data_IF_583699197632
#
_entry.id   IF_583699197632
#
_cell.length_a   1.000
_cell.length_b   1.000
_cell.length_c   1.000
_cell.angle_alpha   90.00
_cell.angle_beta   90.00
_cell.angle_gamma   90.00
#
_symmetry.space_group_name_H-M   'P 1'
#
loop_
_entity.id
_entity.type
_entity.pdbx_description
1 polymer ?
#
# COMPACT_ATOMS: atom_id res chain seq x y z
N UNK A 1 25.57 22.47 4.53
CA UNK A 1 23.89 22.91 4.77
C UNK A 1 23.91 24.07 4.09
N UNK A 2 24.54 25.39 4.95
CA UNK A 2 23.77 26.37 4.60
C UNK A 2 23.74 26.77 3.17
N UNK A 3 24.80 26.69 2.47
CA UNK A 3 24.66 26.89 1.36
C UNK A 3 23.34 26.33 -0.03
N UNK A 4 23.04 25.14 0.61
CA UNK A 4 21.75 24.05 0.05
C UNK A 4 20.73 24.78 0.66
N UNK A 5 20.22 25.46 1.60
CA UNK A 5 19.29 26.78 2.01
C UNK A 5 19.50 27.95 1.40
N UNK A 6 20.24 28.35 0.80
CA UNK A 6 20.66 29.99 0.47
C UNK A 6 20.29 30.10 -1.28
N UNK A 7 19.74 29.02 -1.28
CA UNK A 7 19.24 29.23 -3.15
C UNK A 7 17.97 30.29 -2.62
N UNK A 8 18.00 31.17 -3.52
CA UNK A 8 17.19 32.89 -3.35
C UNK A 8 15.44 31.86 -3.15
N UNK A 9 14.54 30.89 -3.84
CA UNK A 9 13.80 30.55 -3.41
C UNK A 9 13.23 29.81 -2.59
N UNK A 10 14.16 29.02 -1.81
CA UNK A 10 14.00 28.45 -0.74
C UNK A 10 14.41 29.20 0.43
N UNK A 11 14.95 30.13 0.76
CA UNK A 11 15.62 31.11 1.49
C UNK A 11 13.78 31.82 1.53
N UNK A 12 13.85 32.86 0.38
CA UNK A 12 12.29 33.44 0.64
C UNK A 12 11.32 32.43 1.67
N UNK A 13 11.35 31.56 1.21
CA UNK A 13 10.55 30.49 1.67
C UNK A 13 10.34 30.12 3.26
N UNK A 14 11.64 29.80 3.62
CA UNK A 14 11.88 29.46 5.02
C UNK A 14 12.89 30.40 6.12
N UNK A 15 13.49 31.34 5.14
CA UNK A 15 14.59 32.19 5.99
C UNK A 15 14.04 33.08 6.24
N UNK A 16 12.87 34.15 5.96
CA UNK A 16 12.59 35.00 6.36
C UNK A 16 11.62 35.20 7.40
N UNK A 17 10.41 34.46 7.55
CA UNK A 17 9.70 34.69 8.63
C UNK A 17 8.92 33.68 8.95
N UNK A 18 8.14 33.41 10.22
CA UNK A 18 7.80 32.28 10.52
C UNK A 18 6.20 32.42 10.59
N UNK A 19 5.61 32.15 9.84
CA UNK A 19 4.13 32.22 9.25
C UNK A 19 3.69 31.17 9.53
N UNK A 20 3.79 30.07 9.40
CA UNK A 20 3.03 28.65 9.20
C UNK A 20 4.36 27.55 10.01
N UNK A 21 3.25 26.94 11.24
CA UNK A 21 3.66 25.59 12.35
C UNK A 21 3.37 24.90 11.97
N UNK A 22 3.47 23.58 12.00
CA UNK A 22 3.25 21.88 12.12
C UNK A 22 1.74 22.45 13.45
N UNK A 23 2.39 23.10 14.51
CA UNK A 23 1.31 22.84 14.96
C UNK A 23 -0.13 23.41 14.72
N UNK A 24 -0.40 24.45 13.57
CA UNK A 24 -1.45 24.74 12.95
C UNK A 24 -2.69 23.23 12.58
N UNK A 25 -1.64 22.30 12.89
CA UNK A 25 -2.66 21.31 12.31
C UNK A 25 -3.53 21.00 13.11
N UNK A 26 -2.94 20.47 14.46
CA UNK A 26 -3.55 20.26 15.93
C UNK A 26 -4.72 20.94 16.40
N UNK A 27 -4.95 22.40 15.40
CA UNK A 27 -5.97 22.56 15.54
C UNK A 27 -6.89 22.40 14.50
N UNK A 28 -6.94 21.59 13.46
CA UNK A 28 -7.56 21.51 12.50
C UNK A 28 -7.59 22.12 11.04
N UNK A 29 -6.14 22.33 10.72
CA UNK A 29 -6.12 23.27 9.85
C UNK A 29 -5.06 22.49 8.86
N UNK A 30 -5.37 22.59 7.61
CA UNK A 30 -5.11 21.32 6.34
C UNK A 30 -3.56 22.69 6.09
N UNK A 31 -2.28 22.37 6.04
CA UNK A 31 -1.29 22.65 5.11
C UNK A 31 -0.97 21.65 4.35
N UNK A 32 -0.40 22.01 3.20
CA UNK A 32 0.22 21.84 2.28
C UNK A 32 1.45 22.46 1.98
N UNK A 33 2.60 21.22 1.39
CA UNK A 33 3.97 21.65 1.06
C UNK A 33 3.76 21.49 -0.16
N UNK A 34 4.23 22.34 -1.15
CA UNK A 34 4.04 22.24 -2.49
C UNK A 34 5.69 23.01 -3.00
N UNK A 35 6.80 22.24 -2.63
CA UNK A 35 8.00 22.67 -2.76
C UNK A 35 8.57 22.28 -4.13
N UNK A 36 8.48 22.94 -5.30
CA UNK A 36 9.21 22.77 -6.31
C UNK A 36 10.58 21.95 -6.61
N UNK A 37 10.86 20.72 -6.89
CA UNK A 37 12.55 20.45 -6.35
C UNK A 37 12.96 20.67 -7.50
N UNK A 38 12.54 20.35 -8.84
CA UNK A 38 13.16 21.64 -9.87
C UNK A 38 13.74 22.82 -9.80
N UNK A 39 15.42 22.37 -9.61
CA UNK A 39 16.45 23.82 -9.57
C UNK A 39 17.65 23.72 -8.54
N UNK A 40 16.19 23.09 -7.24
CA UNK A 40 17.15 22.62 -6.25
C UNK A 40 16.62 22.12 -5.20
N UNK A 41 16.39 20.76 -5.87
CA UNK A 41 16.54 19.13 -5.37
C UNK A 41 16.72 18.76 -3.72
N UNK A 42 17.72 19.25 -3.58
CA UNK A 42 18.69 19.03 -2.31
C UNK A 42 17.79 20.07 -0.76
N UNK A 43 17.77 21.21 -1.42
CA UNK A 43 17.23 22.35 -0.42
C UNK A 43 15.50 21.84 -0.58
N UNK A 44 14.83 21.61 -1.09
CA UNK A 44 13.60 20.78 -1.59
C UNK A 44 13.35 19.97 -0.53
N UNK A 45 13.87 18.97 -0.62
CA UNK A 45 14.13 17.95 -0.11
C UNK A 45 14.42 17.86 1.58
N UNK A 46 15.32 18.60 2.20
CA UNK A 46 15.35 18.86 2.96
C UNK A 46 14.41 20.09 4.29
N UNK A 47 13.70 21.01 3.61
CA UNK A 47 12.86 21.57 3.93
C UNK A 47 11.61 21.04 4.10
N UNK A 48 11.28 19.68 3.24
CA UNK A 48 10.34 18.89 3.67
C UNK A 48 10.58 17.94 4.92
N UNK A 49 11.81 17.59 4.25
CA UNK A 49 12.21 16.45 5.75
C UNK A 49 12.13 17.28 7.56
N UNK A 50 12.47 18.40 7.26
CA UNK A 50 12.18 19.27 8.21
C UNK A 50 11.40 19.45 9.04
N UNK A 51 10.34 19.50 7.94
CA UNK A 51 8.90 20.05 8.22
C UNK A 51 8.32 18.94 8.68
N UNK A 52 8.45 17.53 7.97
CA UNK A 52 8.01 16.27 9.15
C UNK A 52 8.41 16.02 9.82
N UNK A 53 9.84 16.82 10.44
CA UNK A 53 10.45 16.23 11.84
C UNK A 53 9.93 16.57 12.70
N UNK A 54 9.72 18.24 12.42
CA UNK A 54 8.49 19.56 13.29
C UNK A 54 7.60 18.78 13.65
N UNK A 55 6.20 18.34 12.20
CA UNK A 55 5.20 17.72 12.42
C UNK A 55 5.08 16.61 13.20
N UNK A 56 6.01 15.80 13.35
CA UNK A 56 5.92 14.08 14.04
C UNK A 56 6.30 14.88 15.67
N UNK A 57 6.86 15.71 15.89
CA UNK A 57 7.49 16.39 17.62
C UNK A 57 6.46 17.05 17.64
N UNK A 58 5.50 17.80 16.79
CA UNK A 58 4.59 18.24 17.08
C UNK A 58 3.79 17.83 18.04
N UNK A 59 3.25 16.78 17.28
CA UNK A 59 2.19 15.78 17.54
C UNK A 59 2.20 14.34 18.89
N UNK A 60 3.93 14.22 18.97
CA UNK A 60 4.15 13.46 20.04
C UNK A 60 4.51 14.53 21.25
N UNK A 61 4.53 15.94 21.20
CA UNK A 61 4.48 16.89 22.46
C UNK A 61 2.94 17.28 22.84
N UNK A 62 2.17 17.09 22.21
CA UNK A 62 0.77 17.14 22.31
C UNK A 62 0.09 16.58 23.58
N UNK A 63 0.42 15.10 23.77
CA UNK A 63 -0.19 14.68 25.02
C UNK A 63 0.64 14.75 25.59
N UNK A 64 1.67 15.20 25.99
CA UNK A 64 2.69 15.62 27.51
C UNK A 64 2.33 17.08 27.41
N UNK A 65 1.72 17.80 26.70
CA UNK A 65 1.07 19.43 26.88
C UNK A 65 -0.40 18.98 27.66
N UNK A 66 -0.79 17.91 27.50
CA UNK A 66 -2.51 17.94 27.71
C UNK A 66 -3.23 18.35 26.32
N UNK A 67 -2.52 18.74 25.46
CA UNK A 67 -3.51 18.75 24.15
C UNK A 67 -4.45 17.39 23.85
N UNK A 68 -5.91 18.20 23.22
CA UNK A 68 -7.16 17.36 23.03
C UNK A 68 -5.91 16.64 21.54
N UNK A 69 -6.50 15.35 21.43
CA UNK A 69 -6.23 14.25 20.59
C UNK A 69 -7.63 13.92 20.23
N UNK A 70 -8.69 14.44 20.17
CA UNK A 70 -9.93 14.32 19.60
C UNK A 70 -9.72 14.93 18.28
N UNK A 71 -8.88 15.32 17.66
CA UNK A 71 -8.59 15.72 16.27
C UNK A 71 -7.74 15.05 15.36
N UNK A 72 -7.42 13.65 14.97
CA UNK A 72 -6.43 13.07 13.80
C UNK A 72 -5.70 14.10 13.25
N UNK A 73 -4.24 14.10 13.92
CA UNK A 73 -3.23 14.84 12.92
C UNK A 73 -2.36 13.76 11.79
N UNK A 74 -3.59 14.22 10.53
CA UNK A 74 -3.15 13.41 8.78
C UNK A 74 -0.97 13.57 8.54
N UNK A 75 -0.67 12.69 8.19
CA UNK A 75 0.79 13.19 7.58
C UNK A 75 0.27 12.48 6.15
N UNK A 76 0.26 12.90 5.13
CA UNK A 76 0.38 12.37 3.74
C UNK A 76 1.85 12.86 3.07
N UNK A 77 1.99 11.67 2.66
CA UNK A 77 3.01 12.09 2.05
C UNK A 77 3.32 10.96 0.31
N UNK A 78 3.16 12.10 -0.46
CA UNK A 78 3.37 11.69 -1.63
C UNK A 78 5.39 11.45 -2.49
N UNK A 79 5.50 10.77 -3.12
CA UNK A 79 7.17 9.87 -3.15
C UNK A 79 8.09 9.91 -1.48
N UNK A 80 6.90 9.00 -1.04
CA UNK A 80 7.44 9.22 0.57
C UNK A 80 8.64 8.16 0.90
N UNK A 81 9.16 7.82 0.22
CA UNK A 81 10.75 7.24 0.07
C UNK A 81 11.90 8.50 0.20
N UNK A 82 11.40 9.56 -0.32
CA UNK A 82 12.25 10.74 -0.18
C UNK A 82 12.71 11.44 1.01
N UNK A 83 11.55 11.10 2.22
CA UNK A 83 11.75 11.75 3.12
C UNK A 83 12.02 10.65 4.42
N UNK A 84 12.30 9.06 3.91
CA UNK A 84 11.86 8.55 5.07
C UNK A 84 13.11 8.98 5.82
N UNK A 85 12.93 8.62 7.10
CA UNK A 85 14.15 8.97 8.22
C UNK A 85 14.02 7.52 9.44
N UNK A 86 15.29 8.10 9.92
CA UNK A 86 15.56 7.41 11.25
C UNK A 86 14.31 7.50 12.03
N UNK A 87 13.36 8.31 12.51
CA UNK A 87 12.47 8.87 13.33
C UNK A 87 11.48 8.19 13.07
N UNK A 88 10.78 8.24 11.60
CA UNK A 88 9.65 7.53 11.26
C UNK A 88 9.97 5.89 11.83
N UNK A 89 10.84 5.50 12.18
CA UNK A 89 11.05 3.79 12.55
C UNK A 89 10.90 4.06 14.37
N UNK A 90 10.83 5.24 14.82
CA UNK A 90 10.47 5.01 16.31
C UNK A 90 8.80 6.08 16.51
N UNK A 91 8.65 6.81 15.99
CA UNK A 91 7.34 7.49 15.11
C UNK A 91 6.23 6.39 15.30
N UNK A 92 6.33 5.74 13.99
CA UNK A 92 5.29 4.71 13.67
C UNK A 92 4.50 3.92 14.53
N UNK A 93 5.20 2.97 15.37
CA UNK A 93 4.68 2.18 16.50
C UNK A 93 3.44 3.26 17.13
N UNK A 94 3.82 4.22 17.54
CA UNK A 94 3.37 4.72 18.32
C UNK A 94 2.16 5.98 18.36
N UNK A 95 2.33 6.14 16.52
CA UNK A 95 1.37 6.77 15.39
C UNK A 95 0.02 6.98 15.87
N UNK A 96 -0.65 5.34 16.04
CA UNK A 96 -1.92 5.18 16.70
C UNK A 96 -2.07 5.72 17.83
N UNK A 97 -1.31 5.59 18.56
CA UNK A 97 -1.78 5.89 20.88
C UNK A 97 -2.01 7.97 20.58
N UNK A 98 -1.22 7.88 19.74
CA UNK A 98 -1.34 9.73 19.59
C UNK A 98 -1.95 10.05 18.53
N UNK A 99 -3.38 9.54 17.92
CA UNK A 99 -3.63 9.51 16.78
C UNK A 99 -3.17 10.20 15.51
N UNK A 100 -2.32 9.73 15.27
CA UNK A 100 -1.24 10.47 13.69
C UNK A 100 -1.50 9.73 12.86
N UNK A 101 -2.57 9.54 12.24
CA UNK A 101 -2.77 8.48 10.76
C UNK A 101 -1.57 8.52 9.55
N UNK A 102 -0.96 7.96 9.36
CA UNK A 102 0.10 8.29 8.33
C UNK A 102 0.23 7.68 6.74
N UNK A 103 0.05 8.15 5.96
CA UNK A 103 -0.27 7.89 4.50
C UNK A 103 1.18 8.04 3.75
N UNK A 104 1.28 6.90 3.50
CA UNK A 104 3.23 6.69 2.60
C UNK A 104 2.63 6.36 1.20
N UNK A 105 2.85 7.33 0.22
CA UNK A 105 2.64 6.63 -1.32
C UNK A 105 3.95 6.47 -2.00
N UNK A 106 4.56 5.39 -2.58
CA UNK A 106 5.37 4.78 -3.44
C UNK A 106 5.32 4.06 -4.21
N UNK A 107 6.00 4.11 -5.30
CA UNK A 107 6.47 3.77 -6.80
C UNK A 107 6.27 2.27 -6.63
N UNK A 108 7.36 1.60 -5.91
CA UNK A 108 7.69 0.53 -5.33
C UNK A 108 8.72 0.53 -3.93
N UNK A 109 9.12 -0.88 -3.67
CA UNK A 109 9.66 -1.07 -2.15
C UNK A 109 11.07 -0.65 -2.78
N UNK A 110 11.49 -0.74 -3.58
CA UNK A 110 13.14 -0.53 -4.13
C UNK A 110 13.33 0.98 -4.07
N UNK A 111 12.53 1.90 -3.64
CA UNK A 111 12.40 2.94 -3.94
C UNK A 111 13.44 3.59 -2.46
N UNK A 112 12.45 2.74 -1.22
CA UNK A 112 13.08 2.83 0.03
C UNK A 112 14.49 2.22 -0.05
N UNK A 113 14.57 1.09 -0.40
CA UNK A 113 15.91 0.08 -0.17
C UNK A 113 17.13 0.67 -0.60
N UNK A 114 16.99 1.82 -2.14
CA UNK A 114 18.15 2.30 -2.59
C UNK A 114 18.80 3.50 -1.80
N UNK A 115 17.78 4.04 -0.93
CA UNK A 115 18.28 5.46 0.06
C UNK A 115 19.48 5.18 0.99
N UNK A 116 19.91 3.54 1.07
CA UNK A 116 21.31 3.35 2.13
C UNK A 116 20.02 3.09 3.66
N UNK A 117 18.91 3.49 3.86
CA UNK A 117 18.30 2.84 5.15
C UNK A 117 18.45 1.25 5.28
N UNK A 118 18.44 1.29 6.71
CA UNK A 118 18.65 -0.17 7.10
C UNK A 118 16.93 -0.58 6.18
N UNK A 119 17.38 -2.17 5.57
CA UNK A 119 16.33 -2.47 5.22
C UNK A 119 15.15 -3.25 6.31
N UNK A 120 15.84 -3.46 7.38
CA UNK A 120 14.68 -4.22 9.12
C UNK A 120 14.32 -2.99 9.48
N UNK A 121 14.60 -1.68 9.20
CA UNK A 121 14.13 -0.32 9.60
C UNK A 121 12.86 -0.01 8.77
N UNK A 122 13.31 0.22 7.61
CA UNK A 122 12.02 0.28 6.66
C UNK A 122 10.80 -1.10 6.95
N UNK A 123 11.61 -2.36 6.94
CA UNK A 123 10.19 -3.13 7.01
C UNK A 123 9.13 -3.40 8.69
N UNK A 124 9.97 -2.85 9.62
CA UNK A 124 9.58 -2.60 10.52
C UNK A 124 8.25 -1.29 10.84
N UNK A 125 8.90 -0.57 9.62
CA UNK A 125 7.68 0.87 9.61
C UNK A 125 6.92 0.15 8.89
N UNK A 126 6.90 -0.53 7.39
CA UNK A 126 5.54 -0.87 6.70
C UNK A 126 4.71 -2.21 7.68
N UNK A 127 5.10 -2.92 8.53
CA UNK A 127 5.10 -4.03 9.83
C UNK A 127 3.51 -3.04 10.52
N UNK A 128 3.95 -2.09 10.73
CA UNK A 128 3.35 -1.05 12.14
C UNK A 128 2.27 -0.27 11.23
N UNK A 129 2.15 -0.77 9.32
CA UNK A 129 1.21 -0.16 8.98
C UNK A 129 -0.38 -1.20 8.99
N UNK A 130 -1.28 -0.48 8.90
CA UNK A 130 -2.97 -1.53 9.47
C UNK A 130 -3.30 -1.61 7.66
N UNK A 131 -3.28 -0.70 6.80
CA UNK A 131 -3.89 -0.90 5.61
C UNK A 131 -2.97 -0.35 4.45
N UNK A 132 -2.87 -1.24 3.32
CA UNK A 132 -2.49 -1.51 1.94
C UNK A 132 -2.84 -1.18 1.26
N UNK A 133 -2.44 -0.60 0.20
CA UNK A 133 -3.57 -0.22 -1.18
C UNK A 133 -2.15 -0.61 -2.30
N UNK A 134 -2.63 -1.53 -3.10
CA UNK A 134 -1.60 -1.82 -3.84
C UNK A 134 -2.33 -1.53 -5.29
N UNK A 135 -1.67 -0.66 -6.11
CA UNK A 135 -2.22 -0.74 -7.75
C UNK A 135 -1.69 -1.55 -8.59
N UNK A 136 -1.84 -1.45 -9.76
CA UNK A 136 -1.25 -2.56 -10.72
C UNK A 136 0.36 -1.80 -10.27
N UNK A 137 1.31 -3.06 -10.77
CA UNK A 137 2.84 -2.54 -10.60
C UNK A 137 3.28 -3.34 -11.26
N UNK A 138 4.63 -3.46 -12.34
CA UNK A 138 5.36 -4.42 -13.17
C UNK A 138 6.97 -4.67 -12.16
N UNK A 139 6.89 -3.73 -11.12
CA UNK A 139 8.01 -4.57 -10.37
C UNK A 139 7.53 -5.93 -9.15
N UNK A 140 8.36 -6.86 -9.63
CA UNK A 140 7.93 -7.76 -9.31
C UNK A 140 8.18 -8.30 -7.45
N UNK A 141 9.24 -7.36 -7.26
CA UNK A 141 9.60 -8.12 -6.02
C UNK A 141 8.58 -7.13 -4.98
N UNK A 142 8.09 -6.12 -5.47
CA UNK A 142 6.96 -5.48 -4.78
C UNK A 142 5.43 -6.31 -4.90
N UNK A 143 5.26 -6.51 -5.94
CA UNK A 143 4.23 -7.96 -6.16
C UNK A 143 4.42 -9.27 -4.95
N UNK A 144 5.52 -9.60 -5.22
CA UNK A 144 5.83 -10.79 -3.96
C UNK A 144 5.46 -10.47 -2.67
N UNK A 145 6.24 -9.56 -2.12
CA UNK A 145 5.88 -8.54 -1.05
C UNK A 145 4.63 -8.03 -0.80
N UNK A 146 3.65 -7.82 -2.01
CA UNK A 146 2.58 -7.61 -1.65
C UNK A 146 1.54 -8.72 -1.64
N UNK A 147 1.62 -9.88 -2.16
CA UNK A 147 1.29 -11.52 -2.61
C UNK A 147 1.34 -11.90 -1.32
N UNK A 148 3.24 -12.07 -0.21
CA UNK A 148 2.88 -12.73 0.57
C UNK A 148 2.40 -11.95 2.04
N UNK A 149 2.28 -10.29 2.09
CA UNK A 149 1.61 -9.94 3.05
C UNK A 149 -0.22 -10.34 2.87
N UNK A 150 -0.59 -10.67 1.41
CA UNK A 150 -2.33 -11.33 1.82
C UNK A 150 -2.36 -12.36 2.46
N UNK A 151 -0.89 -12.82 1.96
CA UNK A 151 -0.95 -14.73 2.18
C UNK A 151 -1.65 -15.74 1.74
N UNK A 152 -1.27 -16.65 1.96
CA UNK A 152 -2.27 -18.14 1.77
C UNK A 152 -3.39 -18.69 1.79
N UNK A 153 -4.82 -19.18 0.70
CA UNK A 153 -5.54 -19.39 1.19
C UNK A 153 -5.70 -20.98 0.69
N UNK A 154 -6.85 -21.64 1.29
CA UNK A 154 -6.68 -23.21 1.31
C UNK A 154 -7.59 -23.02 0.26
N UNK A 155 -7.03 -24.07 -1.12
CA UNK A 155 -8.01 -24.92 -2.29
C UNK A 155 -8.37 -26.32 -2.34
N UNK A 156 -9.39 -26.37 -2.91
CA UNK A 156 -9.21 -28.29 -2.90
C UNK A 156 -9.26 -28.35 -4.01
N UNK A 157 -7.67 -29.30 -4.41
CA UNK A 157 -7.86 -30.05 -5.45
C UNK A 157 -8.53 -31.11 -5.54
N UNK A 158 -9.04 -31.35 -6.85
CA UNK A 158 -9.67 -32.74 -7.01
C UNK A 158 -8.19 -33.91 -7.67
N UNK A 159 -8.13 -34.67 -7.40
CA UNK A 159 -7.17 -35.90 -8.13
C UNK A 159 -7.74 -36.87 -7.97
N UNK A 160 -7.83 -37.00 -9.38
CA UNK A 160 -8.15 -38.34 -9.73
C UNK A 160 -7.00 -39.25 -10.15
N UNK A 161 -7.07 -40.43 -8.99
CA UNK A 161 -6.26 -41.94 -8.92
C UNK A 161 -6.94 -42.56 -10.59
N UNK A 162 -6.13 -42.68 -11.64
CA UNK A 162 -6.82 -43.27 -12.91
C UNK A 162 -6.37 -42.76 -14.20
N UNK A 163 -5.77 -43.09 -15.20
CA UNK A 163 -6.21 -42.65 -16.46
C UNK A 163 -7.33 -42.50 -17.29
N UNK A 164 -7.83 -41.53 -16.89
CA UNK A 164 -8.91 -40.68 -17.71
C UNK A 164 -8.51 -40.35 -19.07
N UNK A 165 -8.21 -40.80 -20.34
CA UNK A 165 -8.46 -40.77 -21.38
C UNK A 165 -9.10 -39.75 -21.15
N UNK A 166 -8.49 -38.39 -21.81
CA UNK A 166 -9.53 -37.37 -22.03
C UNK A 166 -10.66 -37.43 -23.77
N UNK A 167 -12.12 -37.92 -23.03
CA UNK A 167 -12.69 -38.52 -24.49
C UNK A 167 -12.88 -36.76 -24.87
N UNK A 168 -12.90 -36.49 -26.36
CA UNK A 168 -12.92 -35.43 -26.49
C UNK A 168 -14.03 -34.96 -26.18
N UNK A 169 -14.44 -33.80 -26.00
CA UNK A 169 -15.44 -32.66 -25.41
C UNK A 169 -16.47 -32.33 -26.41
N UNK A 170 -15.78 -33.22 -27.73
CA UNK A 170 -17.68 -33.36 -28.81
C UNK A 170 -18.73 -34.08 -28.72
N UNK A 171 -18.41 -35.28 -28.05
CA UNK A 171 -19.44 -36.58 -27.75
C UNK A 171 -20.26 -36.28 -26.68
N UNK A 172 -20.69 -35.36 -26.22
CA UNK A 172 -21.53 -35.24 -24.99
C UNK A 172 -22.72 -34.49 -26.18
N UNK A 173 -24.06 -35.52 -26.38
CA UNK A 173 -24.86 -35.05 -26.99
C UNK A 173 -26.41 -35.37 -25.57
N UNK A 174 -26.82 -34.30 -25.37
CA UNK A 174 -27.45 -34.10 -23.82
C UNK A 174 -28.95 -35.24 -23.82
N UNK A 175 -28.76 -35.97 -24.78
CA UNK A 175 -30.29 -36.45 -25.12
C UNK A 175 -30.40 -38.51 -25.48
N UNK A 176 -29.21 -38.59 -25.53
CA UNK A 176 -29.02 -40.70 -24.68
C UNK A 176 -28.50 -40.80 -24.05
N UNK A 177 -29.30 -40.85 -23.23
CA UNK A 177 -28.93 -41.95 -21.76
C UNK A 177 -29.46 -43.63 -21.69
N UNK A 178 -28.04 -43.97 -22.47
CA UNK A 178 -28.08 -45.39 -22.14
C UNK A 178 -27.26 -45.70 -20.78
N UNK A 179 -27.66 -46.67 -19.97
CA UNK A 179 -26.53 -46.98 -18.83
C UNK A 179 -25.62 -47.87 -19.29
N UNK A 180 -24.45 -46.99 -19.81
CA UNK A 180 -23.21 -48.27 -19.95
C UNK A 180 -22.42 -48.40 -18.83
N UNK A 181 -22.11 -49.47 -18.18
CA UNK A 181 -21.45 -49.53 -16.93
C UNK A 181 -20.39 -48.81 -17.05
N UNK A 182 -20.24 -47.66 -16.51
CA UNK A 182 -19.22 -47.17 -15.48
C UNK A 182 -18.00 -48.33 -15.32
N UNK A 183 -17.26 -48.74 -15.98
CA UNK A 183 -16.27 -50.11 -14.91
C UNK A 183 -15.24 -48.57 -14.86
N UNK A 184 -14.70 -48.54 -13.65
CA UNK A 184 -13.73 -47.75 -13.01
C UNK A 184 -13.95 -46.25 -12.80
N UNK A 185 -14.33 -46.01 -11.84
CA UNK A 185 -14.37 -45.03 -11.35
C UNK A 185 -13.55 -44.87 -10.24
N UNK A 186 -12.12 -44.05 -11.01
CA UNK A 186 -11.23 -43.67 -10.04
C UNK A 186 -11.74 -43.03 -9.19
N UNK A 187 -10.86 -43.68 -7.85
CA UNK A 187 -11.06 -42.72 -6.60
C UNK A 187 -11.10 -41.63 -6.61
N UNK A 188 -11.56 -40.40 -6.61
CA UNK A 188 -11.87 -39.14 -6.82
C UNK A 188 -11.10 -38.84 -4.86
N UNK A 189 -9.80 -38.60 -4.89
CA UNK A 189 -9.76 -37.60 -3.73
C UNK A 189 -9.12 -36.31 -3.80
N UNK A 190 -9.69 -35.81 -2.81
CA UNK A 190 -9.86 -34.42 -2.57
C UNK A 190 -8.72 -33.97 -1.23
N UNK A 191 -7.34 -33.16 -2.34
CA UNK A 191 -6.05 -32.50 -1.14
C UNK A 191 -6.66 -31.57 -1.14
N UNK A 192 -6.07 -31.10 0.37
CA UNK A 192 -6.10 -29.40 0.36
C UNK A 192 -4.55 -29.16 -0.09
N UNK A 193 -4.78 -28.29 -0.86
CA UNK A 193 -3.89 -27.27 -1.23
C UNK A 193 -3.61 -25.86 -1.55
N UNK A 194 -2.23 -25.53 -0.53
CA UNK A 194 -2.22 -24.00 -0.38
C UNK A 194 -1.51 -23.34 -1.19
N UNK A 195 -2.00 -22.34 -1.44
CA UNK A 195 -1.91 -21.17 -2.38
C UNK A 195 -1.93 -19.96 -2.11
N UNK A 196 -1.11 -18.98 -2.87
CA UNK A 196 -1.06 -17.78 -2.73
C UNK A 196 -2.56 -17.31 -3.18
N UNK A 197 -3.23 -16.37 -2.04
CA UNK A 197 -4.48 -15.61 -2.13
C UNK A 197 -4.61 -14.87 -3.53
N UNK A 198 -3.54 -14.11 -3.61
CA UNK A 198 -3.26 -13.48 -5.28
C UNK A 198 -1.94 -13.39 -5.41
N UNK A 199 -1.39 -14.15 -7.13
CA UNK A 199 -0.38 -14.49 -7.13
C UNK A 199 0.61 -13.04 -7.35
N UNK A 200 2.01 -12.88 -7.61
CA UNK A 200 2.82 -11.74 -7.83
C UNK A 200 2.07 -11.05 -9.00
N UNK A 201 1.75 -12.18 -9.92
CA UNK A 201 1.34 -11.42 -12.04
C UNK A 201 -0.19 -10.95 -11.62
N UNK A 202 -1.18 -11.50 -10.98
CA UNK A 202 -2.11 -10.66 -10.49
C UNK A 202 -2.18 -9.02 -10.71
N UNK A 203 -1.45 -8.70 -9.74
CA UNK A 203 -1.00 -7.05 -9.53
C UNK A 203 -0.94 -6.58 -10.49
N UNK A 204 -0.49 -6.83 -11.54
CA UNK A 204 0.02 -6.88 -12.96
C UNK A 204 -0.95 -6.72 -13.84
N UNK A 205 -2.04 -7.26 -13.66
CA UNK A 205 -3.14 -7.17 -14.71
C UNK A 205 -4.48 -6.34 -14.27
N UNK A 206 -4.05 -5.68 -13.08
CA UNK A 206 -4.92 -4.85 -12.39
C UNK A 206 -4.78 -3.35 -13.32
N UNK A 207 -6.25 -2.88 -13.45
CA UNK A 207 -6.75 -1.83 -14.29
C UNK A 207 -6.17 -0.68 -13.85
N UNK A 208 -5.13 0.06 -14.64
CA UNK A 208 -4.62 0.70 -14.67
C UNK A 208 -5.56 2.11 -14.83
N UNK A 209 -5.18 3.62 -14.37
CA UNK A 209 -6.22 4.69 -14.00
C UNK A 209 -5.91 5.54 -15.67
N UNK A 210 -6.58 6.31 -16.16
CA UNK A 210 -6.35 6.98 -17.17
C UNK A 210 -8.14 6.53 -18.38
N UNK A 211 -8.43 5.69 -18.02
CA UNK A 211 -10.01 5.53 -18.78
C UNK A 211 -11.35 5.54 -17.61
N UNK A 212 -11.21 6.52 -16.69
CA UNK A 212 -12.27 6.94 -15.94
C UNK A 212 -12.36 5.66 -14.55
N UNK A 213 -11.57 4.73 -14.44
CA UNK A 213 -11.03 4.06 -13.23
C UNK A 213 -9.69 3.16 -13.44
N UNK A 214 -9.66 3.14 -12.17
CA UNK A 214 -8.62 2.45 -11.86
C UNK A 214 -8.88 1.07 -10.80
N UNK A 215 -8.01 0.22 -10.53
CA UNK A 215 -8.06 -1.10 -9.78
C UNK A 215 -7.24 -0.74 -8.56
N UNK A 216 -7.46 -1.44 -7.73
CA UNK A 216 -6.21 -2.12 -6.21
C UNK A 216 -6.19 -2.50 -5.18
N UNK A 217 -5.60 -3.25 -5.04
CA UNK A 217 -5.86 -4.75 -4.28
C UNK A 217 -5.73 -3.84 -2.91
N UNK A 218 -7.01 -3.84 -1.87
CA UNK A 218 -6.44 -2.80 -0.37
C UNK A 218 -6.68 -4.31 0.74
N UNK A 219 -5.76 -4.59 1.51
CA UNK A 219 -5.61 -4.96 2.15
C UNK A 219 -5.70 -4.14 3.65
N UNK A 220 -6.98 -4.98 3.89
CA UNK A 220 -6.77 -4.20 5.93
C UNK A 220 -6.71 -5.14 6.99
N UNK A 221 -5.64 -4.98 7.56
CA UNK A 221 -5.71 -6.18 8.66
C UNK A 221 -6.55 -6.02 9.59
N UNK A 222 -6.95 -5.12 9.89
CA UNK A 222 -8.03 -5.15 10.98
C UNK A 222 -9.46 -5.01 10.55
N UNK A 223 -9.70 -5.35 9.28
CA UNK A 223 -11.45 -5.47 8.94
C UNK A 223 -11.44 -6.86 7.85
N UNK A 224 -12.30 -7.33 7.81
CA UNK A 224 -12.92 -7.97 6.75
C UNK A 224 -14.10 -8.03 5.73
N UNK A 225 -13.73 -7.96 4.59
CA UNK A 225 -14.82 -7.69 3.33
C UNK A 225 -15.85 -8.61 3.41
N UNK A 226 -16.88 -8.23 3.43
CA UNK A 226 -17.94 -9.30 3.21
C UNK A 226 -18.23 -10.06 1.75
N UNK A 227 -17.91 -8.78 0.82
CA UNK A 227 -17.95 -8.99 -0.59
C UNK A 227 -16.67 -10.38 -0.76
N UNK A 228 -15.42 -10.25 -0.13
CA UNK A 228 -14.79 -11.57 -0.43
C UNK A 228 -14.71 -12.40 0.51
N UNK A 229 -15.41 -13.06 1.09
CA UNK A 229 -15.71 -13.89 1.62
C UNK A 229 -14.95 -13.67 3.29
N UNK A 230 -15.55 -12.31 3.80
CA UNK A 230 -14.72 -11.88 4.86
C UNK A 230 -13.58 -12.22 4.80
N UNK A 231 -12.38 -11.99 3.88
CA UNK A 231 -11.07 -11.97 3.84
C UNK A 231 -11.05 -10.42 4.40
N UNK A 232 -9.97 -10.49 4.20
CA UNK A 232 -9.00 -9.38 4.93
C UNK A 232 -8.42 -8.04 3.83
N UNK A 233 -8.44 -8.40 2.40
CA UNK A 233 -8.23 -8.07 1.12
C UNK A 233 -9.60 -8.01 0.44
N UNK A 234 -9.53 -7.10 -1.00
CA UNK A 234 -10.68 -6.99 -1.64
C UNK A 234 -9.71 -5.90 -3.28
N UNK A 235 -10.58 -6.51 -3.51
CA UNK A 235 -9.82 -5.74 -4.96
C UNK A 235 -11.41 -4.80 -5.10
N UNK A 236 -10.90 -3.80 -5.51
CA UNK A 236 -11.18 -2.69 -5.70
C UNK A 236 -11.31 -1.44 -6.70
N UNK A 237 -12.32 -0.99 -7.25
CA UNK A 237 -12.58 -0.31 -8.18
C UNK A 237 -12.81 1.43 -8.32
N UNK A 238 -11.82 2.07 -8.40
CA UNK A 238 -11.93 3.55 -7.80
C UNK A 238 -12.41 4.37 -9.69
N UNK A 239 -13.11 5.07 -9.31
CA UNK A 239 -13.79 6.24 -10.64
C UNK A 239 -12.95 7.29 -10.40
N UNK A 240 -12.23 8.04 -11.09
CA UNK A 240 -11.78 8.48 -11.46
C UNK A 240 -11.86 9.69 -12.71
N UNK A 241 -12.12 11.20 -11.84
CA UNK A 241 -12.72 11.90 -12.85
C UNK A 241 -11.65 12.35 -14.38
N UNK A 242 -12.39 12.32 -15.54
CA UNK A 242 -11.94 12.36 -16.58
C UNK A 242 -10.70 13.94 -16.52
N UNK A 243 -10.00 13.49 -16.93
CA UNK A 243 -8.80 14.42 -17.05
C UNK A 243 -9.33 15.39 -18.47
N UNK A 244 -9.79 16.58 -18.04
CA UNK A 244 -9.83 17.70 -18.76
C UNK A 244 -9.15 18.15 -19.43
N UNK A 245 -8.71 18.60 -20.94
CA UNK A 245 -7.93 18.36 -21.64
C UNK A 245 -7.47 19.74 -21.71
#
# INVERSE_FOLDING_TARGET
MADTLSGRGIYEMVGTETNLTPEMILSGKVVILDIPLKGNIQGGLMVQAIWKLLFQQAVERRADKGLSTAIPAFLWEDEGHEFFSEHDVRFQPTARDIRAPHVIISQNIHNFLHLGHDSHAIMAVFAAMNTYIFHTNGDLDTNRWASERIGQIKKLKLTTDGLLKPTRAKDITWFEREPHEVENVGKLSFREEKKSALEPEDFMKLKRGGDGTCEAVVLWLSHRFSVNQNRNFCVLTFEQEPRTP
#
